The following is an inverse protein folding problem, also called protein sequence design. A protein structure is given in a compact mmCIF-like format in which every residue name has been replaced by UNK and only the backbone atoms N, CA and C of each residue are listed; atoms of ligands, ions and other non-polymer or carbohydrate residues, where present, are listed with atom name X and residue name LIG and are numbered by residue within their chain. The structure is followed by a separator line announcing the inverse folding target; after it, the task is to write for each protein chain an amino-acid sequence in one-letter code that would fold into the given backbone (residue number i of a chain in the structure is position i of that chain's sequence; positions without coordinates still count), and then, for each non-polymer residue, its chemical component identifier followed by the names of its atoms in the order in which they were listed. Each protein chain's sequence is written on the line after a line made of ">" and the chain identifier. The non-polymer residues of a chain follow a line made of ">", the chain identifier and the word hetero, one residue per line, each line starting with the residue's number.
data_IF_639305252731
#
_entry.id   IF_639305252731
#
_cell.length_a   1.000
_cell.length_b   1.000
_cell.length_c   1.000
_cell.angle_alpha   90.00
_cell.angle_beta   90.00
_cell.angle_gamma   90.00
#
_symmetry.space_group_name_H-M   'P 1'
#
loop_
_entity.id
_entity.type
_entity.pdbx_description
1 polymer ?
#
# COMPACT_ATOMS: atom_id res chain seq x y z
N UNK A 1 20.53 27.14 -23.14
CA UNK A 1 19.37 27.04 -22.78
C UNK A 1 18.40 25.90 -23.09
N UNK A 2 19.26 24.79 -23.62
CA UNK A 2 19.18 23.85 -23.74
C UNK A 2 19.11 22.60 -22.86
N UNK A 3 20.51 22.54 -22.47
CA UNK A 3 21.48 21.95 -21.21
C UNK A 3 20.50 22.40 -20.14
N UNK A 4 19.87 23.09 -19.53
CA UNK A 4 19.07 24.00 -18.75
C UNK A 4 17.59 22.80 -18.49
N UNK A 5 17.37 23.54 -20.06
CA UNK A 5 15.77 22.34 -20.11
C UNK A 5 15.75 20.83 -20.14
N UNK A 6 16.97 20.09 -20.23
CA UNK A 6 17.96 18.53 -20.04
C UNK A 6 17.75 18.53 -18.22
N UNK A 7 18.47 19.40 -17.80
CA UNK A 7 18.30 19.23 -16.29
C UNK A 7 17.17 19.21 -15.42
N UNK A 8 16.12 20.05 -15.73
CA UNK A 8 14.74 20.13 -15.69
C UNK A 8 13.77 19.26 -15.35
N UNK A 9 14.22 18.56 -16.76
CA UNK A 9 13.37 17.29 -17.16
C UNK A 9 14.07 15.59 -16.43
N UNK A 10 15.36 16.03 -16.04
CA UNK A 10 16.00 14.75 -14.92
C UNK A 10 15.87 14.90 -13.67
N UNK A 11 15.53 16.38 -13.25
CA UNK A 11 15.58 16.55 -11.80
C UNK A 11 13.81 16.20 -11.45
N UNK A 12 12.72 16.19 -12.47
CA UNK A 12 11.54 16.04 -12.37
C UNK A 12 11.47 14.76 -12.25
N UNK A 13 12.00 13.91 -13.35
CA UNK A 13 11.70 11.88 -13.39
C UNK A 13 12.12 11.60 -12.06
N UNK A 14 13.20 11.96 -11.20
CA UNK A 14 13.86 11.34 -9.93
C UNK A 14 12.76 11.61 -9.31
N UNK A 15 11.80 12.93 -8.93
CA UNK A 15 10.49 12.15 -7.75
C UNK A 15 9.51 11.65 -7.96
N UNK A 16 9.24 10.59 -8.86
CA UNK A 16 8.15 10.04 -9.06
C UNK A 16 8.57 9.09 -8.19
N UNK A 17 7.60 9.05 -6.90
CA UNK A 17 7.55 8.48 -5.63
C UNK A 17 6.72 7.54 -6.48
N UNK A 18 6.96 5.68 -6.39
CA UNK A 18 5.81 4.79 -6.33
C UNK A 18 4.90 5.13 -5.36
N UNK A 19 3.68 4.83 -5.78
CA UNK A 19 2.88 4.78 -4.82
C UNK A 19 2.91 2.80 -4.66
N UNK A 20 2.74 2.97 -3.33
CA UNK A 20 3.14 1.19 -3.03
C UNK A 20 1.93 1.38 -1.71
N UNK A 21 1.26 -0.14 -2.16
CA UNK A 21 -0.02 -0.41 -1.42
C UNK A 21 0.30 -0.90 -0.02
N UNK A 22 -0.73 -1.01 0.55
CA UNK A 22 -0.30 -1.36 2.25
C UNK A 22 -0.78 -2.77 2.35
N UNK A 23 0.28 -3.51 3.06
CA UNK A 23 -0.98 -4.77 3.57
C UNK A 23 -1.43 -4.92 4.94
N UNK A 24 -2.81 -5.29 4.83
CA UNK A 24 -3.76 -5.50 5.47
C UNK A 24 -3.48 -6.81 5.91
N UNK A 25 -2.82 -7.68 7.14
CA UNK A 25 -3.31 -8.91 7.76
C UNK A 25 -4.77 -8.96 8.13
N UNK A 26 -5.58 -10.10 7.85
CA UNK A 26 -6.83 -10.47 7.72
C UNK A 26 -6.65 -11.05 9.10
N UNK A 27 -7.62 -10.39 10.03
CA UNK A 27 -7.28 -10.64 11.10
C UNK A 27 -6.09 -10.40 12.49
N UNK A 28 -5.54 -9.47 11.84
CA UNK A 28 -4.51 -8.56 12.78
C UNK A 28 -3.80 -10.24 13.41
N UNK A 29 -3.82 -10.25 14.56
CA UNK A 29 -2.69 -11.11 15.60
C UNK A 29 -3.80 -12.39 15.67
N UNK A 30 -5.20 -12.15 15.35
CA UNK A 30 -5.99 -13.50 15.31
C UNK A 30 -6.16 -14.61 14.68
N UNK A 31 -5.30 -14.29 13.12
CA UNK A 31 -4.97 -14.46 11.95
C UNK A 31 -6.55 -14.86 11.24
N UNK A 32 -6.64 -15.21 10.29
CA UNK A 32 -7.39 -16.28 9.56
C UNK A 32 -7.93 -17.36 9.91
N UNK A 33 -8.71 -17.27 10.95
CA UNK A 33 -9.58 -18.69 11.70
C UNK A 33 -11.25 -18.40 11.86
N UNK A 34 -11.91 -19.42 11.63
CA UNK A 34 -13.42 -19.44 11.64
C UNK A 34 -13.94 -19.08 12.74
N UNK A 35 -13.54 -18.57 13.88
CA UNK A 35 -13.93 -17.88 14.66
C UNK A 35 -13.66 -16.11 14.77
N UNK A 36 -13.35 -15.97 13.73
CA UNK A 36 -12.78 -14.13 13.27
C UNK A 36 -14.24 -13.45 12.97
N UNK A 37 -14.37 -12.35 13.75
CA UNK A 37 -15.54 -11.39 12.69
C UNK A 37 -14.85 -10.79 11.65
N UNK A 38 -14.88 -10.67 10.67
CA UNK A 38 -14.86 -10.01 9.53
C UNK A 38 -15.07 -8.36 9.52
N UNK A 39 -16.58 -8.91 9.73
CA UNK A 39 -17.23 -7.25 9.99
C UNK A 39 -16.10 -6.37 11.13
N UNK A 40 -15.85 -6.72 12.46
CA UNK A 40 -14.49 -6.18 13.15
C UNK A 40 -13.56 -6.37 13.09
N UNK A 41 -13.35 -6.65 11.99
CA UNK A 41 -11.86 -6.71 11.50
C UNK A 41 -11.64 -5.44 10.57
N UNK A 42 -13.14 -5.52 9.97
CA UNK A 42 -13.03 -4.25 8.81
C UNK A 42 -13.43 -2.80 9.42
N UNK A 43 -13.70 -3.09 10.40
CA UNK A 43 -14.37 -1.52 11.78
C UNK A 43 -13.42 -0.67 11.13
N UNK A 44 -13.64 0.26 10.66
CA UNK A 44 -12.85 1.39 10.74
C UNK A 44 -11.53 1.58 9.50
N UNK A 45 -10.97 0.71 9.44
CA UNK A 45 -9.99 -0.02 8.43
C UNK A 45 -10.30 1.18 6.97
N UNK A 46 -9.37 1.38 6.24
CA UNK A 46 -9.34 1.78 4.91
C UNK A 46 -8.85 1.40 3.52
N UNK A 47 -9.11 0.77 2.82
CA UNK A 47 -8.43 0.38 2.09
C UNK A 47 -8.63 0.59 0.31
N UNK A 48 -7.59 1.19 0.26
CA UNK A 48 -7.15 1.84 -1.10
C UNK A 48 -6.69 1.01 -2.29
N UNK A 49 -6.88 1.04 -3.78
CA UNK A 49 -6.36 0.60 -4.30
C UNK A 49 -4.81 0.13 -4.82
N UNK A 50 -4.68 -0.57 -4.58
CA UNK A 50 -3.20 -1.44 -4.65
C UNK A 50 -2.55 -2.03 -3.04
N UNK A 51 -3.94 -1.62 -2.21
CA UNK A 51 -3.84 -2.86 -1.41
C UNK A 51 -3.45 -4.24 -1.16
N UNK A 52 -3.18 -4.90 -0.52
CA UNK A 52 -3.23 -6.36 -0.22
C UNK A 52 -3.57 -7.19 0.77
N UNK A 53 -4.60 -7.76 1.32
CA UNK A 53 -4.91 -8.54 1.95
C UNK A 53 -4.39 -9.63 2.20
N UNK A 54 -3.51 -10.11 3.19
CA UNK A 54 -2.57 -11.12 3.39
C UNK A 54 -2.84 -12.02 4.83
N UNK A 55 -2.34 -13.41 5.06
CA UNK A 55 -2.20 -13.30 6.23
C UNK A 55 -0.77 -13.68 6.72
N UNK A 56 -0.73 -14.00 8.00
CA UNK A 56 0.72 -13.72 8.52
C UNK A 56 1.58 -14.97 7.85
N UNK A 57 2.72 -13.91 7.25
CA UNK A 57 3.79 -14.89 6.61
C UNK A 57 3.13 -16.44 5.68
N UNK A 58 2.64 -16.08 4.34
CA UNK A 58 3.82 -16.17 3.27
C UNK A 58 4.48 -15.57 2.43
#
# INVERSE_FOLDING_TARGET
>A
MIIVIFQLFLATSLHMLPAKGATHLVGDTDGWTPSISSTNWTDGKKFHVGDILGNVKT
#
